data_IF_120777576738
#
_entry.id   IF_120777576738
#
_cell.length_a   1.000
_cell.length_b   1.000
_cell.length_c   1.000
_cell.angle_alpha   90.00
_cell.angle_beta   90.00
_cell.angle_gamma   90.00
#
_symmetry.space_group_name_H-M   'P 1'
#
loop_
_entity.id
_entity.type
_entity.pdbx_description
1 polymer ?
#
# COMPACT_ATOMS: atom_id res chain seq x y z
N UNK A 1 58.12 5.15 -58.82
CA UNK A 1 58.17 5.98 -59.57
C UNK A 1 57.39 7.28 -60.10
N UNK A 2 58.02 8.08 -59.50
CA UNK A 2 57.35 9.92 -60.25
C UNK A 2 56.00 9.98 -60.35
N UNK A 3 55.16 11.20 -59.00
CA UNK A 3 55.61 12.67 -59.20
C UNK A 3 54.94 12.86 -60.76
N UNK A 4 53.96 13.51 -60.16
CA UNK A 4 53.83 14.82 -61.25
C UNK A 4 51.90 15.63 -61.26
N UNK A 5 51.84 16.44 -60.57
CA UNK A 5 51.58 17.71 -60.05
C UNK A 5 51.13 19.15 -61.18
N UNK A 6 50.71 19.70 -60.97
CA UNK A 6 49.82 21.07 -61.52
C UNK A 6 49.10 20.64 -62.79
N UNK A 7 47.95 21.58 -63.12
CA UNK A 7 47.83 23.05 -62.33
C UNK A 7 46.34 23.31 -63.28
N UNK A 8 45.34 24.30 -62.01
CA UNK A 8 44.52 25.17 -61.89
C UNK A 8 43.78 25.34 -63.64
N UNK A 9 42.49 25.17 -63.12
CA UNK A 9 41.54 26.45 -63.91
C UNK A 9 39.99 26.75 -63.48
N UNK A 10 39.80 27.66 -63.55
CA UNK A 10 38.10 28.35 -62.67
C UNK A 10 37.05 27.31 -63.06
N UNK A 11 35.88 26.97 -62.48
CA UNK A 11 34.46 27.16 -62.60
C UNK A 11 34.02 27.33 -61.01
N UNK A 12 33.09 28.52 -61.16
CA UNK A 12 32.12 28.59 -60.08
C UNK A 12 31.08 27.55 -59.96
N UNK A 13 30.57 27.38 -58.92
CA UNK A 13 28.96 27.45 -58.83
C UNK A 13 29.00 27.31 -57.48
N UNK A 14 27.30 29.19 -57.00
CA UNK A 14 27.22 28.48 -56.19
C UNK A 14 25.73 27.50 -55.11
N UNK A 15 25.94 27.99 -54.11
CA UNK A 15 24.32 27.60 -53.49
C UNK A 15 24.92 26.37 -52.04
N UNK A 16 24.95 27.38 -50.84
CA UNK A 16 24.93 26.20 -49.39
C UNK A 16 24.33 27.09 -48.61
N UNK A 17 23.01 27.50 -48.72
CA UNK A 17 21.84 26.56 -47.73
C UNK A 17 21.97 27.72 -46.12
N UNK A 18 20.94 28.22 -46.47
CA UNK A 18 20.65 28.87 -44.37
C UNK A 18 20.05 27.82 -43.59
N UNK A 19 20.91 27.80 -43.04
CA UNK A 19 20.53 27.14 -41.55
C UNK A 19 19.39 27.48 -40.78
N UNK A 20 18.36 27.49 -40.63
CA UNK A 20 17.59 27.67 -39.24
C UNK A 20 18.49 27.31 -38.10
N UNK A 21 18.69 27.91 -37.04
CA UNK A 21 18.89 27.43 -35.43
C UNK A 21 18.26 27.02 -35.11
N UNK A 22 17.76 25.59 -35.36
CA UNK A 22 16.87 25.20 -33.83
C UNK A 22 16.64 25.44 -32.43
N UNK A 23 16.39 26.67 -31.79
CA UNK A 23 16.05 26.82 -30.74
C UNK A 23 15.22 26.02 -30.18
N UNK A 24 16.30 25.20 -29.39
CA UNK A 24 15.70 23.83 -28.53
C UNK A 24 14.78 24.59 -27.59
N UNK A 25 13.18 24.04 -27.57
CA UNK A 25 12.34 24.46 -26.60
C UNK A 25 12.87 23.43 -25.41
N UNK A 26 13.36 23.53 -24.14
CA UNK A 26 13.35 22.76 -23.40
C UNK A 26 11.85 22.75 -22.81
N UNK A 27 10.90 21.29 -22.81
CA UNK A 27 9.45 21.80 -22.20
C UNK A 27 9.88 21.59 -21.13
N UNK A 28 8.33 22.40 -20.35
CA UNK A 28 8.76 22.48 -19.54
C UNK A 28 8.97 21.73 -18.40
N UNK A 29 9.63 20.87 -17.23
CA UNK A 29 9.28 19.51 -16.62
C UNK A 29 8.04 20.33 -15.45
N UNK A 30 7.19 19.18 -15.59
CA UNK A 30 5.93 19.04 -14.22
C UNK A 30 6.04 19.37 -13.72
N UNK A 31 5.79 20.38 -12.93
CA UNK A 31 6.15 21.07 -11.54
C UNK A 31 5.56 19.73 -10.99
N UNK A 32 5.94 19.18 -9.42
CA UNK A 32 6.06 18.30 -8.53
C UNK A 32 4.81 19.08 -7.63
N UNK A 33 3.75 18.35 -7.65
CA UNK A 33 2.73 18.57 -7.22
C UNK A 33 3.02 18.64 -5.52
N UNK A 34 3.32 19.36 -5.31
CA UNK A 34 3.94 20.07 -3.49
C UNK A 34 2.32 20.28 -2.97
N UNK A 35 1.63 19.04 -1.96
CA UNK A 35 0.92 19.43 -1.27
C UNK A 35 1.61 20.23 0.02
N UNK A 36 1.58 21.36 0.22
CA UNK A 36 1.82 21.43 1.56
C UNK A 36 0.17 22.01 2.73
N UNK A 37 0.88 20.53 3.41
CA UNK A 37 -0.47 20.77 4.52
C UNK A 37 -0.31 21.72 5.63
N UNK A 38 -1.03 23.03 5.62
CA UNK A 38 -0.93 23.53 6.87
C UNK A 38 -1.66 23.06 7.89
N UNK A 39 -0.93 23.15 9.37
CA UNK A 39 -1.60 22.24 10.21
C UNK A 39 -3.44 21.99 10.48
N UNK A 40 -3.13 20.34 11.02
CA UNK A 40 -4.78 20.29 11.08
C UNK A 40 -5.33 20.60 12.10
N UNK A 41 -6.51 21.36 12.14
CA UNK A 41 -7.16 21.81 13.01
C UNK A 41 -8.18 20.71 13.50
N UNK A 42 -8.35 19.93 13.99
CA UNK A 42 -8.52 18.25 14.58
C UNK A 42 -7.86 17.54 13.58
N UNK A 43 -6.74 17.04 13.91
CA UNK A 43 -6.40 15.88 13.63
C UNK A 43 -7.26 14.35 13.59
N UNK A 44 -7.16 13.96 12.72
CA UNK A 44 -8.19 12.72 12.49
C UNK A 44 -7.96 11.89 13.87
N UNK A 45 -9.26 11.40 14.48
CA UNK A 45 -9.00 10.05 15.33
C UNK A 45 -8.57 9.11 14.76
N UNK A 46 -8.53 8.62 13.47
CA UNK A 46 -7.93 7.41 12.54
C UNK A 46 -6.32 7.19 12.17
N UNK A 47 -6.29 6.32 12.78
CA UNK A 47 -4.60 5.76 12.62
C UNK A 47 -4.37 5.18 11.75
N UNK A 48 -3.04 4.77 11.11
CA UNK A 48 -2.34 3.37 10.35
C UNK A 48 -1.77 2.75 11.26
N UNK A 49 -1.70 1.42 11.26
CA UNK A 49 -0.76 1.04 11.97
C UNK A 49 -0.09 -0.01 11.05
N UNK A 50 0.72 -0.96 11.15
CA UNK A 50 1.44 -1.69 10.29
C UNK A 50 2.54 -2.78 11.09
N UNK A 51 2.28 -4.42 10.52
CA UNK A 51 3.03 -5.09 10.92
C UNK A 51 3.51 -5.76 9.43
N UNK A 52 4.24 -7.23 9.61
CA UNK A 52 4.84 -7.75 8.44
C UNK A 52 4.06 -8.02 7.36
N UNK A 53 2.70 -8.53 7.60
CA UNK A 53 1.63 -9.06 6.94
C UNK A 53 0.55 -8.34 6.46
N UNK A 54 0.19 -7.12 7.73
CA UNK A 54 -0.69 -6.79 7.94
C UNK A 54 -0.58 -5.26 7.98
N UNK A 55 -1.70 -4.46 7.70
CA UNK A 55 -2.42 -2.79 7.78
C UNK A 55 -3.18 -3.17 8.40
N UNK A 56 -3.92 -2.09 9.36
CA UNK A 56 -4.92 -1.89 10.41
C UNK A 56 -5.19 0.21 10.19
N UNK A 57 -6.18 0.16 9.55
CA UNK A 57 -6.12 1.21 9.78
C UNK A 57 -7.99 1.55 11.15
N UNK A 58 -7.54 2.49 12.49
CA UNK A 58 -8.40 2.40 13.25
C UNK A 58 -8.74 3.96 14.01
N UNK A 59 -10.08 3.89 14.27
CA UNK A 59 -9.89 5.04 15.66
C UNK A 59 -10.31 4.62 16.87
N UNK A 60 -9.19 3.23 17.49
CA UNK A 60 -9.64 2.87 18.32
C UNK A 60 -8.41 2.89 19.26
N UNK A 61 -7.89 2.53 20.26
CA UNK A 61 -6.50 2.67 21.14
C UNK A 61 -5.37 2.03 20.67
N UNK A 62 -4.18 2.67 20.28
CA UNK A 62 -3.03 2.30 19.56
C UNK A 62 -2.65 1.07 20.72
N UNK A 63 -2.91 0.72 22.05
CA UNK A 63 -2.94 -0.38 22.09
C UNK A 63 -3.82 -1.77 22.16
N UNK A 64 -4.82 -1.45 21.86
CA UNK A 64 -5.84 -2.58 21.37
C UNK A 64 -5.33 -2.87 19.90
N UNK A 65 -4.89 -2.06 19.20
CA UNK A 65 -4.22 -2.01 17.53
C UNK A 65 -3.34 -2.82 17.85
N UNK A 66 -2.08 -2.89 18.83
CA UNK A 66 -1.09 -3.37 19.03
C UNK A 66 -0.70 -4.57 19.52
N UNK A 67 -2.20 -5.03 20.25
CA UNK A 67 -2.30 -6.40 20.79
C UNK A 67 -3.47 -7.06 19.56
N UNK A 68 -4.03 -6.70 18.70
CA UNK A 68 -4.81 -7.18 17.49
C UNK A 68 -3.34 -7.26 16.25
N UNK A 69 -2.53 -6.97 16.42
CA UNK A 69 -1.58 -6.81 14.84
C UNK A 69 -0.98 -8.20 15.12
N UNK A 70 -0.56 -8.45 16.95
CA UNK A 70 0.02 -9.71 17.47
C UNK A 70 -0.67 -10.30 17.58
N UNK A 71 -1.56 -10.46 17.50
CA UNK A 71 -2.80 -12.06 17.47
C UNK A 71 -2.81 -12.12 16.12
N UNK A 72 -2.72 -11.65 15.32
CA UNK A 72 -3.03 -11.34 13.77
C UNK A 72 -1.90 -11.99 13.25
N UNK A 73 -1.01 -11.60 13.38
CA UNK A 73 0.50 -12.33 13.09
C UNK A 73 1.33 -13.71 13.77
N UNK A 74 0.70 -13.74 14.77
CA UNK A 74 0.49 -15.06 15.91
C UNK A 74 -0.43 -16.09 15.09
N UNK A 75 -1.65 -15.83 14.81
CA UNK A 75 -2.44 -16.63 14.10
C UNK A 75 -2.15 -17.08 12.25
N UNK A 76 -1.45 -16.12 11.33
CA UNK A 76 -0.54 -16.11 10.19
C UNK A 76 -0.01 -16.94 10.39
N UNK A 77 1.38 -16.61 11.13
CA UNK A 77 2.14 -17.92 11.69
C UNK A 77 1.76 -18.74 11.72
N UNK A 78 1.13 -19.36 12.78
CA UNK A 78 0.10 -20.92 12.64
C UNK A 78 -0.20 -21.64 11.42
N UNK A 79 -1.31 -20.69 10.97
CA UNK A 79 -1.48 -21.09 9.44
C UNK A 79 -0.60 -21.15 8.62
N UNK A 80 0.65 -20.69 8.36
CA UNK A 80 1.62 -20.83 7.69
C UNK A 80 2.53 -22.06 8.05
N UNK A 81 2.75 -22.49 9.59
CA UNK A 81 3.07 -24.09 9.46
C UNK A 81 2.31 -24.89 8.99
N UNK A 82 0.44 -25.20 9.16
CA UNK A 82 -0.12 -26.32 8.66
C UNK A 82 -0.52 -26.26 8.10
N UNK A 83 -0.63 -25.36 6.46
CA UNK A 83 -0.53 -25.28 4.89
C UNK A 83 0.27 -24.90 4.57
N UNK A 84 1.34 -24.93 4.34
CA UNK A 84 2.98 -25.10 4.14
C UNK A 84 2.86 -25.96 2.50
N UNK A 85 2.26 -26.94 2.84
CA UNK A 85 2.33 -27.89 2.32
C UNK A 85 1.27 -27.62 0.68
N UNK A 86 0.33 -26.79 0.96
CA UNK A 86 -0.85 -26.42 0.31
C UNK A 86 -0.60 -25.41 -0.61
N UNK A 87 1.07 -24.57 -0.20
CA UNK A 87 0.56 -23.22 -0.61
C UNK A 87 1.62 -23.48 -1.62
N UNK A 88 0.85 -22.18 -2.98
CA UNK A 88 1.51 -22.11 -3.82
C UNK A 88 2.29 -21.15 -3.94
N UNK A 89 3.88 -21.11 -4.09
CA UNK A 89 4.27 -19.77 -3.80
C UNK A 89 3.86 -18.64 -4.63
N UNK A 90 3.89 -17.52 -4.03
CA UNK A 90 3.00 -16.62 -4.41
C UNK A 90 4.61 -15.50 -4.77
N UNK A 91 5.02 -14.63 -6.00
CA UNK A 91 6.09 -14.04 -5.93
C UNK A 91 6.05 -12.85 -5.62
N UNK A 92 5.06 -12.38 -5.01
CA UNK A 92 4.87 -11.19 -4.01
C UNK A 92 3.45 -11.13 -3.46
N UNK A 93 3.96 -11.21 -1.78
CA UNK A 93 3.10 -11.28 -0.73
C UNK A 93 2.12 -10.15 -0.69
N UNK A 94 1.04 -9.70 -0.35
CA UNK A 94 0.00 -8.58 -0.52
C UNK A 94 0.06 -8.44 1.24
N UNK A 95 0.18 -7.31 1.66
CA UNK A 95 -0.17 -7.08 3.54
C UNK A 95 -1.88 -7.18 3.12
N UNK A 96 -2.54 -7.96 3.98
CA UNK A 96 -3.88 -7.55 4.04
C UNK A 96 -4.65 -6.72 5.23
N UNK A 97 -5.47 -5.60 4.44
CA UNK A 97 -5.83 -4.67 4.98
C UNK A 97 -7.18 -4.80 5.98
N UNK A 98 -6.91 -4.08 7.27
CA UNK A 98 -8.10 -4.33 8.15
C UNK A 98 -8.47 -2.78 8.21
N UNK A 99 -10.10 -2.55 8.01
CA UNK A 99 -10.79 -1.29 9.17
C UNK A 99 -10.90 -1.28 10.15
N UNK A 100 -10.70 -1.33 11.47
CA UNK A 100 -11.23 -1.79 12.49
C UNK A 100 -11.59 -0.22 13.50
N UNK A 101 -12.70 -0.52 13.52
CA UNK A 101 -13.62 0.70 14.62
C UNK A 101 -14.06 0.30 15.90
N UNK A 102 -13.73 1.47 16.55
CA UNK A 102 -14.48 1.63 18.25
C UNK A 102 -15.85 1.33 18.19
N UNK A 103 -16.47 1.52 17.02
CA UNK A 103 -17.87 1.74 17.66
C UNK A 103 -18.81 0.33 17.17
N UNK A 104 -19.90 -0.16 17.88
CA UNK A 104 -20.32 -1.45 17.25
C UNK A 104 -21.71 -0.76 16.08
N UNK A 105 -21.63 -1.44 15.31
CA UNK A 105 -22.74 -1.08 14.17
C UNK A 105 -21.78 -0.44 13.12
N UNK A 106 -20.71 0.00 13.35
CA UNK A 106 -19.56 0.65 12.28
C UNK A 106 -19.58 -0.57 10.99
N UNK A 107 -19.88 -1.59 10.66
CA UNK A 107 -19.84 -2.72 9.71
C UNK A 107 -21.13 -2.56 8.71
N UNK A 108 -22.26 -1.54 9.07
CA UNK A 108 -22.65 -0.70 7.80
C UNK A 108 -22.52 -0.47 6.62
N UNK A 109 -21.26 0.58 7.47
CA UNK A 109 -20.71 1.58 6.37
C UNK A 109 -19.74 0.54 5.16
N UNK A 110 -20.07 -0.69 5.30
CA UNK A 110 -19.01 -2.27 4.18
C UNK A 110 -20.20 -2.76 3.74
N UNK A 111 -21.41 -3.12 3.85
CA UNK A 111 -22.32 -4.01 3.56
C UNK A 111 -23.60 -3.35 3.86
N UNK A 112 -24.90 -3.35 2.98
CA UNK A 112 -26.44 -2.47 3.34
C UNK A 112 -27.17 -3.20 4.15
N UNK A 113 -26.98 -4.62 4.54
CA UNK A 113 -27.15 -5.23 5.47
C UNK A 113 -26.30 -6.32 6.06
N UNK A 114 -25.61 -5.73 6.99
CA UNK A 114 -24.49 -6.93 7.82
C UNK A 114 -25.23 -7.63 8.55
N UNK A 115 -24.94 -9.32 8.43
CA UNK A 115 -25.17 -10.17 9.51
C UNK A 115 -25.55 -9.54 10.96
N UNK A 116 -26.75 -9.45 11.97
CA UNK A 116 -27.10 -9.10 12.96
C UNK A 116 -25.98 -9.45 13.99
N UNK A 117 -25.02 -10.25 14.27
CA UNK A 117 -24.24 -10.34 15.13
C UNK A 117 -22.73 -10.62 14.56
N UNK A 118 -22.61 -9.75 13.05
CA UNK A 118 -21.39 -9.58 12.80
C UNK A 118 -20.56 -8.73 13.40
N UNK A 119 -19.18 -9.33 13.96
CA UNK A 119 -18.30 -8.80 14.41
C UNK A 119 -16.93 -8.19 13.65
N UNK A 120 -16.88 -8.84 12.32
CA UNK A 120 -16.26 -8.04 11.15
C UNK A 120 -16.97 -8.96 10.07
N UNK A 121 -16.45 -8.23 8.79
CA UNK A 121 -16.74 -8.79 7.70
C UNK A 121 -15.95 -8.53 6.81
N UNK A 122 -15.71 -9.90 5.95
CA UNK A 122 -14.34 -9.97 4.60
C UNK A 122 -14.66 -9.95 3.42
N UNK A 123 -14.08 -9.26 2.76
CA UNK A 123 -14.05 -9.84 1.28
C UNK A 123 -12.50 -9.69 0.75
N UNK A 124 -12.75 -10.73 -0.70
CA UNK A 124 -11.83 -11.21 -1.29
C UNK A 124 -11.83 -10.78 -2.87
N UNK A 125 -11.07 -10.07 -3.48
CA UNK A 125 -11.16 -9.56 -4.88
C UNK A 125 -9.80 -10.02 -5.28
N UNK A 126 -9.64 -9.99 -7.50
CA UNK A 126 -8.67 -10.10 -7.47
C UNK A 126 -7.54 -8.83 -7.02
N UNK A 127 -7.72 -7.98 -6.66
CA UNK A 127 -6.82 -6.79 -6.03
C UNK A 127 -6.73 -7.16 -4.68
N UNK A 128 -7.24 -7.99 -4.45
CA UNK A 128 -6.55 -8.25 -2.59
C UNK A 128 -7.81 -8.86 -1.97
N UNK A 129 -7.45 -8.78 -0.93
CA UNK A 129 -8.52 -9.23 0.32
C UNK A 129 -8.31 -7.70 1.47
N UNK A 130 -9.73 -7.79 1.70
CA UNK A 130 -9.79 -6.43 2.82
C UNK A 130 -10.90 -6.95 4.03
N UNK A 131 -10.54 -6.77 5.10
CA UNK A 131 -11.56 -6.70 6.15
C UNK A 131 -11.93 -5.49 6.74
N UNK A 132 -13.04 -5.79 7.31
CA UNK A 132 -13.86 -5.01 8.35
C UNK A 132 -13.91 -5.14 9.79
N UNK A 133 -13.33 -4.88 10.97
CA UNK A 133 -14.34 -5.32 12.35
C UNK A 133 -14.13 -4.34 13.13
N UNK A 134 -15.02 -4.50 13.92
CA UNK A 134 -15.68 -4.01 15.21
C UNK A 134 -14.99 -4.64 17.11
N UNK A 135 -13.73 -3.30 17.43
CA UNK A 135 -14.06 -3.59 18.61
C UNK A 135 -14.85 -3.69 19.47
N UNK A 136 -15.17 -5.16 20.28
CA UNK A 136 -16.05 -4.94 21.16
C UNK A 136 -15.72 -5.00 22.68
N UNK A 137 -14.86 -5.58 22.78
CA UNK A 137 -14.09 -4.96 24.64
C UNK A 137 -12.31 -4.38 23.83
N UNK A 138 -11.76 -4.00 25.37
CA UNK A 138 -10.38 -4.12 24.90
C UNK A 138 -10.01 -5.39 24.75
N UNK A 139 -8.87 -5.52 24.51
CA UNK A 139 -7.56 -6.79 23.79
C UNK A 139 -7.02 -6.73 24.64
N UNK A 140 -7.55 -7.81 25.86
CA UNK A 140 -6.24 -7.61 26.86
C UNK A 140 -4.79 -8.76 26.03
N UNK A 141 -3.84 -8.84 26.50
CA UNK A 141 -2.97 -9.90 26.73
C UNK A 141 -2.69 -10.95 27.13
N UNK A 142 -2.88 -12.18 25.81
CA UNK A 142 -2.98 -13.58 26.37
C UNK A 142 -1.82 -14.01 26.28
N UNK A 143 -1.28 -14.24 27.25
CA UNK A 143 0.22 -15.29 27.11
C UNK A 143 0.12 -16.70 27.05
N UNK A 144 0.43 -17.67 26.27
CA UNK A 144 0.40 -18.76 25.73
C UNK A 144 -0.07 -20.10 26.94
N UNK A 145 0.31 -19.59 28.07
CA UNK A 145 0.08 -20.40 29.77
C UNK A 145 -1.20 -19.99 29.60
N UNK A 146 -1.94 -19.15 29.70
CA UNK A 146 -3.53 -18.54 29.87
C UNK A 146 -4.25 -19.31 28.72
N UNK A 147 -4.28 -19.18 27.93
CA UNK A 147 -5.13 -19.95 26.76
C UNK A 147 -6.14 -20.91 27.17
N UNK A 148 -5.26 -21.70 27.64
CA UNK A 148 -6.93 -23.10 28.21
C UNK A 148 -7.35 -22.79 29.27
N UNK A 149 -6.88 -21.14 29.65
CA UNK A 149 -7.65 -20.75 30.74
C UNK A 149 -8.99 -19.49 30.52
N UNK A 150 -8.51 -19.11 29.13
CA UNK A 150 -9.21 -17.65 28.95
C UNK A 150 -10.63 -18.26 28.94
N UNK A 151 -11.74 -17.57 29.03
CA UNK A 151 -12.95 -17.23 28.55
C UNK A 151 -13.44 -17.71 27.31
N UNK A 152 -14.38 -18.77 27.00
CA UNK A 152 -14.79 -19.07 25.70
C UNK A 152 -15.66 -17.61 25.55
N UNK A 153 -15.42 -17.05 24.41
CA UNK A 153 -16.41 -15.75 23.39
C UNK A 153 -17.80 -16.18 23.53
N UNK A 154 -18.76 -16.71 24.65
CA UNK A 154 -20.26 -16.69 24.17
C UNK A 154 -21.19 -15.93 23.10
#
# INVERSE_FOLDING_TARGET
MKRQLHSCALAALTLLSTLPAGAQHAEPVPSEQRVTVQGMKNASAWFKAESQHFVVYSDTSRASVFQLLNNLERLDYLLRLYTSAYGKPQPLESKLTLTFHKRPGALAQFADTPPRDAVGLYSSCSAGVQGAGVLLAPITELANAELSKAPVND
#
